data_IF_347664010718
#
_entry.id   IF_347664010718
#
_cell.length_a   1.000
_cell.length_b   1.000
_cell.length_c   1.000
_cell.angle_alpha   90.00
_cell.angle_beta   90.00
_cell.angle_gamma   90.00
#
_symmetry.space_group_name_H-M   'P 1'
#
loop_
_entity.id
_entity.type
_entity.pdbx_description
1 polymer ?
#
# COMPACT_ATOMS: atom_id res chain seq x y z
N UNK A 1 -15.46 -2.79 -18.37
CA UNK A 1 -13.37 -2.91 -18.66
C UNK A 1 -13.46 -1.85 -19.83
N UNK A 2 -12.69 -1.27 -20.66
CA UNK A 2 -12.58 0.05 -21.57
C UNK A 2 -12.69 -0.70 -23.10
N UNK A 3 -13.12 -1.91 -23.36
CA UNK A 3 -13.31 -2.55 -24.73
C UNK A 3 -12.16 -2.09 -25.65
N UNK A 4 -10.96 -1.94 -25.32
CA UNK A 4 -10.08 -1.29 -26.40
C UNK A 4 -9.24 -2.34 -26.64
N UNK A 5 -9.55 -3.69 -25.77
CA UNK A 5 -8.76 -4.76 -26.48
C UNK A 5 -9.17 -6.14 -25.87
N UNK A 6 -9.90 -7.18 -26.37
CA UNK A 6 -10.16 -8.85 -25.69
C UNK A 6 -9.06 -9.45 -25.49
N UNK A 7 -7.75 -9.30 -26.15
CA UNK A 7 -6.32 -9.92 -26.27
C UNK A 7 -6.01 -9.88 -24.82
N UNK A 8 -5.72 -10.63 -23.71
CA UNK A 8 -5.27 -10.28 -22.76
C UNK A 8 -4.04 -10.27 -22.94
N UNK A 9 -3.31 -11.00 -23.43
CA UNK A 9 -1.40 -11.10 -24.00
C UNK A 9 -0.93 -9.56 -24.87
N UNK A 10 -1.71 -8.93 -25.77
CA UNK A 10 -1.66 -8.27 -26.10
C UNK A 10 -1.57 -6.59 -25.00
N UNK A 11 -2.90 -6.78 -24.27
CA UNK A 11 -3.20 -5.96 -23.10
C UNK A 11 -1.78 -5.56 -22.43
N UNK A 12 -1.69 -6.73 -21.78
CA UNK A 12 -0.08 -6.77 -20.65
C UNK A 12 1.37 -6.38 -21.57
N UNK A 13 1.27 -6.58 -22.75
CA UNK A 13 2.65 -6.37 -23.68
C UNK A 13 2.67 -4.54 -23.47
N UNK A 14 1.24 -4.18 -24.34
CA UNK A 14 1.03 -2.74 -24.25
C UNK A 14 1.05 -1.73 -22.86
N UNK A 15 0.77 -2.68 -21.67
CA UNK A 15 0.93 -2.16 -20.18
C UNK A 15 2.36 -2.10 -20.19
N UNK A 16 3.46 -2.71 -20.13
CA UNK A 16 4.57 -3.04 -19.80
C UNK A 16 5.22 -2.15 -21.30
N UNK A 17 4.80 -1.76 -22.17
CA UNK A 17 5.50 -1.03 -23.19
C UNK A 17 4.99 0.60 -22.61
N UNK A 18 3.85 0.99 -22.13
CA UNK A 18 3.75 2.06 -21.74
C UNK A 18 4.54 2.46 -20.14
N UNK A 19 5.01 1.41 -19.52
CA UNK A 19 5.96 1.61 -18.56
C UNK A 19 7.07 1.75 -18.83
N UNK A 20 7.84 1.43 -19.65
CA UNK A 20 9.06 1.27 -20.04
C UNK A 20 9.71 2.45 -20.83
N UNK A 21 8.57 2.46 -21.71
CA UNK A 21 8.67 3.72 -22.69
C UNK A 21 8.05 5.20 -22.03
N UNK A 22 7.78 4.89 -20.73
CA UNK A 22 7.54 6.34 -19.88
C UNK A 22 6.03 7.27 -20.53
N UNK A 23 5.13 6.07 -21.09
CA UNK A 23 4.14 7.11 -21.17
C UNK A 23 3.03 6.93 -19.91
N UNK A 24 3.08 5.74 -18.96
CA UNK A 24 2.27 6.05 -18.29
C UNK A 24 2.79 7.06 -17.11
N UNK A 25 4.19 7.23 -16.98
CA UNK A 25 4.73 8.50 -16.38
C UNK A 25 4.31 9.35 -16.84
N UNK A 26 4.64 9.76 -18.06
CA UNK A 26 4.06 11.13 -18.27
C UNK A 26 2.45 11.82 -18.07
N UNK A 27 1.77 10.86 -18.51
CA UNK A 27 0.18 11.24 -18.06
C UNK A 27 0.05 11.35 -16.44
N UNK A 28 0.79 10.66 -15.77
CA UNK A 28 0.70 10.70 -14.31
C UNK A 28 1.23 12.50 -14.25
N UNK A 29 1.90 12.72 -14.59
CA UNK A 29 2.55 14.44 -14.45
C UNK A 29 1.39 14.95 -15.45
N UNK A 30 0.82 14.98 -16.23
CA UNK A 30 -0.24 15.76 -16.76
C UNK A 30 -1.08 15.94 -15.80
N UNK A 31 -1.73 14.76 -14.93
CA UNK A 31 -2.66 14.48 -14.18
C UNK A 31 -2.59 15.28 -12.55
N UNK A 32 -0.89 15.19 -12.52
CA UNK A 32 -0.67 15.89 -11.01
C UNK A 32 -0.88 17.54 -11.45
N UNK A 33 -0.27 17.85 -12.27
CA UNK A 33 -0.19 19.43 -12.67
C UNK A 33 -1.88 19.82 -13.31
N UNK A 34 -2.42 19.04 -13.30
CA UNK A 34 -4.14 19.31 -14.16
C UNK A 34 -5.08 19.97 -12.27
N UNK A 35 -4.81 18.75 -11.53
CA UNK A 35 -5.44 19.20 -10.04
C UNK A 35 -4.33 19.86 -9.27
N UNK A 36 -3.54 20.83 -10.23
CA UNK A 36 -2.98 22.11 -8.97
C UNK A 36 -1.25 21.54 -8.30
N UNK A 37 -1.22 20.04 -8.78
CA UNK A 37 -0.13 19.69 -7.92
C UNK A 37 1.32 19.76 -8.61
N UNK A 38 2.27 19.77 -7.67
CA UNK A 38 4.04 19.66 -8.22
C UNK A 38 4.39 18.76 -7.96
N UNK A 39 5.33 17.97 -8.86
CA UNK A 39 6.06 16.35 -9.29
C UNK A 39 6.73 16.64 -9.08
N UNK A 40 8.05 17.54 -8.43
CA UNK A 40 9.28 17.81 -8.18
C UNK A 40 10.23 17.11 -7.26
N UNK A 41 9.33 16.31 -6.57
CA UNK A 41 10.08 15.15 -5.63
C UNK A 41 9.52 13.51 -6.13
N UNK A 42 8.58 13.69 -6.92
CA UNK A 42 7.79 12.54 -7.15
C UNK A 42 9.21 11.80 -8.44
N UNK A 43 9.84 12.85 -9.16
CA UNK A 43 10.70 12.19 -10.03
C UNK A 43 12.32 11.77 -9.51
N UNK A 44 12.68 12.15 -9.05
CA UNK A 44 14.24 12.02 -7.80
C UNK A 44 13.69 10.33 -7.36
N UNK A 45 12.68 9.67 -6.78
CA UNK A 45 12.26 9.12 -6.17
C UNK A 45 12.22 7.49 -7.27
N UNK A 46 11.62 7.91 -8.55
CA UNK A 46 11.67 6.85 -8.99
C UNK A 46 12.37 5.98 -10.26
N UNK A 47 13.56 7.28 -10.24
CA UNK A 47 14.40 6.87 -10.67
C UNK A 47 16.03 6.06 -9.80
N UNK A 48 15.41 5.79 -8.85
CA UNK A 48 16.42 4.94 -7.82
C UNK A 48 17.77 5.17 -6.69
N UNK A 49 17.57 6.94 -6.97
CA UNK A 49 18.17 7.60 -6.20
C UNK A 49 17.59 7.35 -4.70
N UNK A 50 17.66 6.68 -4.02
CA UNK A 50 16.96 6.54 -2.56
C UNK A 50 15.25 6.66 -2.63
N UNK A 51 14.52 5.03 -2.35
CA UNK A 51 13.06 5.25 -2.36
C UNK A 51 12.83 5.77 -0.67
N UNK A 52 13.33 6.97 -0.09
CA UNK A 52 12.55 7.17 1.17
C UNK A 52 11.56 8.04 0.43
N UNK A 53 10.51 7.92 0.81
CA UNK A 53 9.60 8.63 0.44
C UNK A 53 9.40 10.02 1.14
N UNK A 54 10.06 11.13 0.82
CA UNK A 54 10.10 12.21 1.87
C UNK A 54 8.90 13.24 2.03
N UNK A 55 7.84 13.11 1.23
CA UNK A 55 6.56 13.52 0.96
C UNK A 55 5.66 13.70 1.96
N UNK A 56 5.43 12.75 2.51
CA UNK A 56 4.81 12.32 3.77
C UNK A 56 5.58 12.75 5.10
N UNK A 57 6.24 12.49 5.54
CA UNK A 57 7.44 12.54 6.58
C UNK A 57 7.59 14.11 7.29
N UNK A 58 8.25 14.75 6.29
CA UNK A 58 7.65 16.33 6.60
C UNK A 58 6.16 16.90 6.95
N UNK A 59 5.14 16.30 6.65
CA UNK A 59 3.89 17.09 7.05
C UNK A 59 3.92 16.14 8.32
N UNK A 60 4.13 14.94 8.70
CA UNK A 60 3.35 14.60 9.96
C UNK A 60 4.60 14.85 11.43
N UNK A 61 3.94 15.02 12.56
CA UNK A 61 4.61 15.40 13.85
C UNK A 61 5.23 14.35 13.91
N UNK A 62 4.84 12.62 13.66
CA UNK A 62 5.24 11.97 15.13
C UNK A 62 5.06 10.30 13.76
N UNK A 63 6.48 9.42 14.35
CA UNK A 63 6.46 8.33 13.56
C UNK A 63 6.84 7.29 14.28
N UNK A 64 5.72 6.09 13.94
CA UNK A 64 6.12 4.87 14.57
C UNK A 64 6.31 3.17 14.34
N UNK A 65 7.03 2.80 14.34
CA UNK A 65 7.42 1.77 13.52
C UNK A 65 6.75 0.62 14.62
N UNK A 66 6.28 -0.55 13.69
CA UNK A 66 5.89 -1.74 14.24
C UNK A 66 7.01 -2.68 13.97
N UNK A 67 6.90 -3.57 14.83
CA UNK A 67 8.71 -4.51 14.53
C UNK A 67 7.15 -5.74 15.30
N UNK A 68 8.19 -6.70 14.05
CA UNK A 68 7.17 -8.63 14.40
C UNK A 68 7.93 -8.53 15.97
N UNK A 69 6.93 -9.61 15.91
CA UNK A 69 7.06 -9.91 17.63
C UNK A 69 7.55 -11.06 17.49
N UNK A 70 7.67 -11.68 16.23
CA UNK A 70 8.44 -13.32 16.69
C UNK A 70 8.96 -13.80 15.07
N UNK A 71 9.78 -14.09 14.95
CA UNK A 71 10.37 -14.65 13.72
C UNK A 71 9.52 -15.63 13.00
N UNK A 72 9.21 -15.82 11.46
CA UNK A 72 8.81 -16.16 10.66
C UNK A 72 7.80 -15.86 9.19
N UNK A 73 6.93 -15.79 8.76
CA UNK A 73 6.69 -15.23 7.50
C UNK A 73 5.28 -14.54 7.72
N UNK A 74 4.77 -13.63 7.67
CA UNK A 74 3.64 -12.70 7.19
C UNK A 74 2.77 -13.43 6.37
N UNK A 75 1.68 -14.31 6.83
CA UNK A 75 1.00 -15.30 6.54
C UNK A 75 -0.44 -14.52 6.07
N UNK A 76 -1.08 -13.40 6.67
CA UNK A 76 -1.72 -12.75 6.70
C UNK A 76 -1.71 -10.78 6.96
N UNK A 77 -2.26 -9.82 6.48
CA UNK A 77 -2.61 -8.66 6.48
C UNK A 77 -3.91 -8.60 6.53
N UNK A 78 -4.71 -8.02 7.56
CA UNK A 78 -6.05 -8.03 7.48
C UNK A 78 -6.13 -6.55 7.10
N UNK A 79 -6.67 -6.18 5.71
CA UNK A 79 -6.43 -5.15 4.88
C UNK A 79 -7.91 -4.00 6.04
N UNK A 80 -9.53 -4.32 6.28
CA UNK A 80 -10.23 -4.05 6.90
C UNK A 80 -9.80 -3.33 8.25
N UNK A 81 -8.70 -4.11 8.99
CA UNK A 81 -8.51 -3.96 10.09
C UNK A 81 -7.63 -2.25 9.90
N UNK A 82 -6.92 -2.97 9.05
CA UNK A 82 -5.78 -1.60 8.11
C UNK A 82 -7.02 0.10 7.89
N UNK A 83 -7.35 -0.59 7.02
CA UNK A 83 -8.98 0.74 6.44
C UNK A 83 -9.22 1.12 7.88
N UNK A 84 -10.11 1.16 9.32
CA UNK A 84 -9.97 1.14 10.19
C UNK A 84 -9.14 1.79 10.99
N UNK A 85 -8.04 1.51 11.30
CA UNK A 85 -6.89 1.98 11.87
C UNK A 85 -6.42 3.29 11.08
N UNK A 86 -6.81 3.30 9.73
CA UNK A 86 -6.42 4.36 8.95
C UNK A 86 -7.80 5.17 9.41
N UNK A 87 -8.90 5.09 9.23
CA UNK A 87 -10.10 6.32 9.82
C UNK A 87 -9.82 6.73 11.39
N UNK A 88 -9.36 6.08 12.29
CA UNK A 88 -8.78 6.06 13.26
C UNK A 88 -7.74 7.22 14.16
N UNK A 89 -6.69 6.63 12.98
CA UNK A 89 -5.51 8.16 12.57
C UNK A 89 -6.05 9.27 11.89
N UNK A 90 -7.38 9.41 11.30
CA UNK A 90 -8.13 10.72 10.73
C UNK A 90 -7.83 10.83 9.43
N UNK A 91 -7.27 9.97 8.87
CA UNK A 91 -6.72 9.48 7.25
C UNK A 91 -8.22 9.23 6.37
N UNK A 92 -9.22 8.87 6.99
CA UNK A 92 -10.71 8.54 6.93
C UNK A 92 -11.64 9.44 7.86
N UNK A 93 -12.98 9.25 7.46
CA UNK A 93 -14.01 9.64 7.63
C UNK A 93 -15.25 8.60 8.74
N UNK A 94 -15.52 8.38 9.48
CA UNK A 94 -16.50 8.25 10.53
C UNK A 94 -17.83 8.89 10.11
N UNK A 95 -17.79 10.12 10.14
CA UNK A 95 -18.87 11.26 9.97
C UNK A 95 -18.60 11.84 8.72
N UNK A 96 -19.97 12.34 7.96
CA UNK A 96 -19.69 13.17 6.65
C UNK A 96 -18.91 14.54 7.24
N UNK A 97 -18.99 14.98 8.27
CA UNK A 97 -18.23 16.08 9.45
C UNK A 97 -16.81 16.08 9.29
N UNK A 98 -16.32 15.24 9.32
CA UNK A 98 -14.82 15.06 10.16
C UNK A 98 -14.19 15.37 8.72
N UNK A 99 -13.11 15.82 9.21
CA UNK A 99 -11.82 16.87 8.36
C UNK A 99 -10.60 15.78 8.28
N UNK A 100 -10.42 15.07 7.42
CA UNK A 100 -9.41 13.99 6.93
C UNK A 100 -8.33 14.70 6.71
N UNK A 101 -7.30 14.07 7.75
CA UNK A 101 -5.75 14.51 7.63
C UNK A 101 -5.11 13.87 6.75
N UNK A 102 -4.98 14.53 5.31
CA UNK A 102 -4.34 14.00 3.93
C UNK A 102 -2.58 13.16 4.46
N UNK A 103 -1.82 13.56 5.71
CA UNK A 103 -0.54 12.88 5.70
C UNK A 103 -0.59 12.06 6.49
N UNK A 104 -1.59 11.75 7.20
CA UNK A 104 -1.22 10.60 8.24
C UNK A 104 -1.59 9.11 7.36
N UNK A 105 -0.88 7.89 8.06
CA UNK A 105 -0.88 6.90 7.13
C UNK A 105 -0.02 5.98 7.09
N UNK A 106 0.45 4.90 6.52
CA UNK A 106 0.94 3.61 6.62
C UNK A 106 2.18 3.32 5.85
N UNK A 107 3.08 3.21 6.38
CA UNK A 107 4.22 2.48 5.09
C UNK A 107 4.52 1.51 5.54
N UNK A 108 4.08 0.18 4.46
CA UNK A 108 4.85 -1.22 4.44
C UNK A 108 5.64 -1.40 4.12
N UNK A 109 6.88 -1.57 4.89
CA UNK A 109 7.89 -2.32 4.52
C UNK A 109 7.88 -4.06 4.49
N UNK A 110 7.03 -4.73 4.84
CA UNK A 110 7.08 -6.04 4.62
C UNK A 110 5.46 -6.53 3.93
N UNK A 111 5.80 -7.46 2.71
CA UNK A 111 4.08 -8.06 2.30
C UNK A 111 3.83 -9.32 3.44
N UNK A 112 2.58 -9.84 2.78
CA UNK A 112 2.12 -11.03 2.75
C UNK A 112 3.58 -12.27 1.96
N UNK A 113 3.42 -13.24 2.57
CA UNK A 113 4.99 -14.16 2.36
C UNK A 113 6.37 -13.74 2.44
N UNK A 114 6.61 -12.91 3.02
CA UNK A 114 7.88 -12.25 3.59
C UNK A 114 7.96 -13.00 4.59
N UNK A 115 9.36 -13.06 4.98
CA UNK A 115 10.19 -13.56 5.88
C UNK A 115 10.38 -12.17 6.69
N UNK A 116 10.41 -12.14 8.46
CA UNK A 116 10.80 -11.11 9.20
C UNK A 116 11.35 -12.16 10.21
N UNK A 117 12.04 -11.64 11.03
CA UNK A 117 13.09 -11.87 12.37
C UNK A 117 12.37 -11.27 13.14
N UNK A 118 12.37 -11.52 14.34
CA UNK A 118 11.34 -10.82 15.71
C UNK A 118 12.60 -9.87 15.92
N UNK A 119 11.93 -7.91 15.88
CA UNK A 119 12.63 -6.76 15.93
C UNK A 119 12.43 -6.42 14.37
N UNK A 120 12.10 -6.81 13.46
CA UNK A 120 11.85 -6.24 12.01
C UNK A 120 10.84 -5.11 11.87
N UNK A 121 10.92 -4.16 11.22
CA UNK A 121 9.99 -3.22 11.00
C UNK A 121 9.36 -4.00 10.20
N UNK A 122 7.94 -4.17 10.42
CA UNK A 122 7.28 -4.36 9.26
C UNK A 122 5.95 -3.29 8.67
N UNK A 123 6.00 -2.48 9.46
CA UNK A 123 4.71 -1.25 9.08
C UNK A 123 5.34 -0.08 9.91
N UNK A 124 5.37 1.46 9.16
CA UNK A 124 5.44 2.01 9.72
C UNK A 124 4.47 3.22 10.08
N UNK A 125 3.60 4.19 11.12
CA UNK A 125 2.68 4.53 11.00
C UNK A 125 2.77 5.90 11.00
N UNK A 126 2.82 6.83 10.62
CA UNK A 126 2.34 8.16 10.00
C UNK A 126 1.37 9.01 10.54
N UNK A 127 1.62 9.61 11.97
CA UNK A 127 0.21 10.40 12.53
C UNK A 127 0.71 11.90 13.33
N UNK A 128 -0.20 12.51 13.88
CA UNK A 128 -0.58 13.86 14.20
C UNK A 128 -0.86 14.34 15.46
N UNK A 129 -1.81 12.90 16.02
CA UNK A 129 -2.31 12.82 17.08
C UNK A 129 -1.80 11.64 17.72
N UNK A 130 -1.50 11.72 19.02
CA UNK A 130 -1.33 10.75 20.14
C UNK A 130 -2.45 9.69 20.50
N UNK A 131 -3.51 10.21 20.58
CA UNK A 131 -4.48 9.87 21.05
C UNK A 131 -5.44 9.28 20.08
N UNK A 132 -5.28 9.43 19.02
CA UNK A 132 -5.55 8.74 17.26
C UNK A 132 -4.84 7.58 17.37
N UNK A 133 -3.18 8.03 17.87
CA UNK A 133 -2.40 6.83 17.16
C UNK A 133 -3.18 5.86 18.23
N UNK A 134 -3.19 6.09 19.47
CA UNK A 134 -3.40 4.85 20.67
C UNK A 134 -4.60 4.51 20.16
N UNK A 135 -5.76 4.87 19.59
CA UNK A 135 -7.38 4.14 19.10
C UNK A 135 -6.66 3.35 17.72
N UNK A 136 -5.54 3.88 17.25
CA UNK A 136 -5.38 3.16 15.58
C UNK A 136 -4.49 1.89 16.26
N UNK A 137 -3.57 2.08 17.15
CA UNK A 137 -2.79 0.51 17.26
C UNK A 137 -3.70 -0.44 17.84
N UNK A 138 -4.98 -0.28 18.25
CA UNK A 138 -5.18 -1.55 18.63
C UNK A 138 -5.97 -2.56 17.03
N UNK A 139 -6.39 -1.59 16.22
CA UNK A 139 -6.44 -2.80 15.25
C UNK A 139 -5.05 -3.05 14.10
N UNK A 140 -4.46 -2.18 14.20
CA UNK A 140 -3.09 -2.62 13.79
C UNK A 140 -2.26 -3.85 14.42
N UNK A 141 -2.31 -4.19 15.91
CA UNK A 141 -1.94 -4.96 16.71
C UNK A 141 -2.33 -6.42 16.17
N UNK A 142 -3.41 -6.61 15.93
CA UNK A 142 -4.47 -7.62 15.48
C UNK A 142 -4.76 -7.51 14.28
N UNK A 143 -4.00 -6.52 13.16
CA UNK A 143 -4.04 -6.74 11.33
C UNK A 143 -2.92 -7.39 11.11
N UNK A 144 -1.97 -7.65 11.87
CA UNK A 144 -0.59 -8.79 10.87
C UNK A 144 -0.46 -9.81 12.00
N UNK A 145 -0.66 -10.88 10.98
CA UNK A 145 -0.69 -12.13 11.21
C UNK A 145 0.98 -12.85 10.72
N UNK A 146 2.12 -13.56 11.43
CA UNK A 146 3.54 -13.65 11.64
C UNK A 146 2.97 -15.21 12.07
N UNK A 147 3.77 -16.10 11.30
CA UNK A 147 3.75 -17.81 12.00
C UNK A 147 5.48 -18.14 11.32
N UNK A 148 5.94 -19.49 11.96
CA UNK A 148 6.46 -20.59 10.97
C UNK A 148 5.73 -21.24 10.15
N UNK A 149 5.57 -21.39 8.76
CA UNK A 149 5.05 -21.66 7.62
C UNK A 149 6.09 -22.34 6.84
N UNK A 150 5.61 -23.71 6.12
CA UNK A 150 6.80 -24.25 4.83
C UNK A 150 6.39 -23.35 3.92
N UNK A 151 7.63 -24.18 3.42
CA UNK A 151 8.06 -23.51 1.72
C UNK A 151 6.92 -23.49 0.97
N UNK A 152 6.22 -24.18 0.67
CA UNK A 152 4.91 -24.47 -0.03
C UNK A 152 3.91 -23.63 0.40
N UNK A 153 3.44 -23.36 1.64
CA UNK A 153 2.41 -22.26 2.04
C UNK A 153 2.91 -20.66 1.90
N UNK A 154 4.42 -20.64 1.43
CA UNK A 154 4.48 -19.38 1.59
C UNK A 154 5.01 -19.04 -0.27
N UNK A 155 4.79 -20.32 -0.76
CA UNK A 155 4.46 -20.23 -2.04
C UNK A 155 3.41 -19.82 -2.71
N UNK A 156 2.31 -20.63 -1.91
CA UNK A 156 0.90 -20.40 -2.29
C UNK A 156 0.71 -18.50 -2.01
N UNK A 157 0.91 -18.17 -0.93
CA UNK A 157 1.14 -16.93 -0.40
C UNK A 157 1.37 -16.09 -1.43
N UNK A 158 2.72 -16.17 -2.12
CA UNK A 158 3.40 -15.13 -3.31
C UNK A 158 2.95 -15.19 -4.68
N UNK A 159 2.24 -16.59 -5.08
CA UNK A 159 1.70 -16.71 -6.12
C UNK A 159 0.04 -16.91 -6.26
N UNK A 160 -0.66 -16.26 -5.24
CA UNK A 160 -2.07 -15.77 -5.47
C UNK A 160 -2.35 -15.13 -6.42
N UNK A 161 -3.02 -15.42 -6.89
CA UNK A 161 -3.17 -14.86 -8.75
C UNK A 161 -4.08 -13.42 -8.05
N UNK A 162 -3.72 -11.66 -8.60
CA UNK A 162 -4.63 -10.95 -8.50
C UNK A 162 -5.76 -10.96 -9.04
N UNK A 163 -6.17 -11.19 -9.87
CA UNK A 163 -7.22 -11.95 -11.09
C UNK A 163 -8.33 -12.71 -10.53
N UNK A 164 -9.44 -12.70 -9.47
CA UNK A 164 -9.66 -14.02 -8.99
C UNK A 164 -10.48 -14.77 -10.22
N UNK A 165 -11.44 -13.97 -10.94
CA UNK A 165 -12.18 -13.73 -11.35
C UNK A 165 -12.10 -13.18 -13.02
N UNK A 166 -13.11 -13.33 -14.19
CA UNK A 166 -13.96 -12.38 -14.64
C UNK A 166 -15.35 -13.15 -15.43
N UNK A 167 -15.79 -11.95 -15.38
CA UNK A 167 -17.68 -12.66 -15.25
C UNK A 167 -17.39 -11.99 -16.55
N UNK A 168 -17.99 -12.29 -17.66
CA UNK A 168 -18.85 -11.85 -18.87
C UNK A 168 -19.90 -12.68 -19.11
N UNK A 169 -20.60 -12.34 -20.75
CA UNK A 169 -22.04 -12.73 -20.76
C UNK A 169 -22.13 -13.96 -20.84
N UNK A 170 -20.72 -14.78 -21.16
CA UNK A 170 -20.98 -15.97 -21.40
C UNK A 170 -21.09 -17.31 -19.80
N UNK A 171 -20.68 -16.49 -18.93
CA UNK A 171 -20.48 -16.67 -16.81
C UNK A 171 -21.64 -16.04 -16.21
N UNK A 172 -22.51 -15.53 -17.00
CA UNK A 172 -23.76 -14.70 -16.18
C UNK A 172 -24.88 -15.61 -15.81
#
# INVERSE_FOLDING_TARGET
>A
MSGVCEDMDKNRRDIKEAILSHRAYNKFIELVKAQGGHIYNVYMDWLGANMDMPVLEDKVRYLKEIHAQSSGHIVSIDSRKIGEALVALGGGRERKEDKIDPSVGFEFNKKVGDYVEEGDTILTVLYNDKSKFDAAYEYIEDAIYVDKVNDDIVKSLKEKPHILDIIDESNL
#
